data_IF_239677317902
#
_entry.id   IF_239677317902
#
_cell.length_a   1.000
_cell.length_b   1.000
_cell.length_c   1.000
_cell.angle_alpha   90.00
_cell.angle_beta   90.00
_cell.angle_gamma   90.00
#
_symmetry.space_group_name_H-M   'P 1'
#
loop_
_entity.id
_entity.type
_entity.pdbx_description
1 polymer ?
#
# COMPACT_ATOMS: atom_id res chain seq x y z
N UNK A 1 -21.60 -33.53 -38.92
CA UNK A 1 -22.53 -33.89 -39.24
C UNK A 1 -22.98 -34.70 -37.64
N UNK A 2 -23.96 -33.86 -36.91
CA UNK A 2 -24.48 -33.83 -36.08
C UNK A 2 -24.10 -33.07 -34.75
N UNK A 3 -24.30 -32.01 -35.02
CA UNK A 3 -24.24 -30.75 -34.14
C UNK A 3 -25.10 -30.93 -32.74
N UNK A 4 -24.57 -30.80 -31.41
CA UNK A 4 -25.47 -31.02 -30.48
C UNK A 4 -25.31 -29.09 -29.54
N UNK A 5 -26.50 -28.59 -29.46
CA UNK A 5 -26.66 -27.26 -29.13
C UNK A 5 -26.65 -27.38 -27.75
N UNK A 6 -25.29 -26.03 -27.07
CA UNK A 6 -25.16 -25.84 -25.90
C UNK A 6 -26.26 -24.31 -25.61
N UNK A 7 -27.29 -24.50 -25.48
CA UNK A 7 -27.79 -23.23 -24.76
C UNK A 7 -27.35 -22.36 -23.87
N UNK A 8 -26.57 -21.30 -24.84
CA UNK A 8 -26.01 -19.61 -23.61
C UNK A 8 -27.21 -19.53 -22.88
N UNK A 9 -26.70 -19.60 -21.74
CA UNK A 9 -27.92 -18.73 -20.79
C UNK A 9 -27.15 -17.66 -20.37
N UNK A 10 -27.46 -16.46 -20.87
CA UNK A 10 -27.86 -15.19 -19.97
C UNK A 10 -26.40 -14.97 -19.48
N UNK A 11 -25.49 -13.96 -19.76
CA UNK A 11 -24.75 -13.14 -19.21
C UNK A 11 -24.89 -11.88 -20.04
N UNK A 12 -25.84 -11.10 -19.37
CA UNK A 12 -26.18 -9.65 -19.75
C UNK A 12 -24.89 -8.96 -19.92
N UNK A 13 -24.50 -8.46 -21.44
CA UNK A 13 -23.77 -7.57 -21.81
C UNK A 13 -24.34 -5.85 -21.64
N UNK A 14 -24.65 -5.16 -20.85
CA UNK A 14 -24.78 -4.21 -20.95
C UNK A 14 -24.05 -3.24 -20.87
N UNK A 15 -23.62 -3.40 -22.30
CA UNK A 15 -22.88 -2.19 -23.10
C UNK A 15 -23.71 -0.96 -22.90
N UNK A 16 -23.19 0.30 -22.50
CA UNK A 16 -24.40 0.78 -21.65
C UNK A 16 -24.34 1.80 -23.28
N UNK A 17 -25.36 1.74 -24.23
CA UNK A 17 -25.85 2.75 -25.20
C UNK A 17 -26.03 3.81 -24.45
N UNK A 18 -25.45 4.43 -25.27
CA UNK A 18 -25.14 6.10 -24.90
C UNK A 18 -26.36 6.98 -26.22
N UNK A 19 -27.33 7.07 -25.57
CA UNK A 19 -28.44 8.27 -26.38
C UNK A 19 -27.57 9.39 -26.10
N UNK A 20 -27.27 9.95 -27.10
CA UNK A 20 -26.97 11.98 -27.25
C UNK A 20 -28.73 12.22 -27.17
N UNK A 21 -28.71 12.99 -26.06
CA UNK A 21 -29.76 13.38 -26.65
C UNK A 21 -29.71 15.24 -26.27
N UNK A 22 -30.03 16.21 -26.69
CA UNK A 22 -30.06 17.69 -26.93
C UNK A 22 -30.03 18.35 -25.89
N UNK A 23 -28.85 19.37 -25.84
CA UNK A 23 -28.71 19.88 -24.60
C UNK A 23 -29.95 20.98 -24.53
N UNK A 24 -30.42 21.12 -23.51
CA UNK A 24 -31.32 22.29 -23.11
C UNK A 24 -31.31 23.39 -23.69
N UNK A 25 -32.04 24.33 -24.31
CA UNK A 25 -31.70 25.80 -24.76
C UNK A 25 -31.40 26.53 -23.60
N UNK A 26 -30.69 27.44 -23.98
CA UNK A 26 -30.41 28.85 -22.88
C UNK A 26 -31.29 29.77 -22.51
N UNK A 27 -31.22 29.36 -21.32
CA UNK A 27 -32.36 30.82 -20.80
C UNK A 27 -33.90 30.36 -19.73
N UNK A 28 -33.92 29.91 -18.79
CA UNK A 28 -34.77 29.76 -17.81
C UNK A 28 -34.39 29.26 -16.64
N UNK A 29 -34.14 30.13 -15.40
CA UNK A 29 -33.70 30.01 -14.63
C UNK A 29 -34.70 30.53 -13.55
N UNK A 30 -35.49 28.85 -12.79
CA UNK A 30 -35.77 29.31 -11.44
C UNK A 30 -35.96 27.78 -10.96
N UNK A 31 -34.72 28.32 -9.38
CA UNK A 31 -35.03 26.47 -8.48
C UNK A 31 -35.72 27.34 -7.34
N UNK A 32 -36.82 26.36 -7.43
CA UNK A 32 -37.52 26.33 -6.11
C UNK A 32 -37.22 25.09 -5.32
N UNK A 33 -36.60 25.39 -4.42
CA UNK A 33 -36.68 23.97 -2.98
C UNK A 33 -35.36 24.49 -2.09
N UNK A 34 -36.37 25.25 -1.11
CA UNK A 34 -35.87 25.46 0.30
C UNK A 34 -35.49 24.79 0.83
N UNK A 35 -34.62 24.30 1.76
CA UNK A 35 -34.34 23.72 2.74
C UNK A 35 -34.43 24.76 4.57
N UNK A 36 -35.61 24.60 5.23
CA UNK A 36 -35.08 24.93 6.48
C UNK A 36 -34.82 24.52 7.71
N UNK A 37 -33.05 24.22 7.73
CA UNK A 37 -32.94 24.07 9.23
C UNK A 37 -31.82 25.47 9.30
N UNK A 38 -32.45 25.65 10.70
CA UNK A 38 -31.94 26.84 11.67
C UNK A 38 -31.57 28.41 10.79
N UNK A 39 -32.79 28.55 9.69
CA UNK A 39 -32.55 30.08 9.50
C UNK A 39 -31.93 30.42 8.10
N UNK A 40 -31.13 29.52 7.20
CA UNK A 40 -29.94 29.68 6.40
C UNK A 40 -30.60 29.59 5.18
N UNK A 41 -30.53 30.47 4.61
CA UNK A 41 -31.06 30.22 2.75
C UNK A 41 -29.84 29.68 1.90
N UNK A 42 -29.64 28.40 1.30
CA UNK A 42 -29.01 27.75 0.85
C UNK A 42 -29.18 28.05 -1.15
N UNK A 43 -28.00 28.78 -1.75
CA UNK A 43 -28.67 28.75 -3.07
C UNK A 43 -27.20 27.91 -3.89
N UNK A 44 -27.47 26.98 -4.11
CA UNK A 44 -26.56 26.19 -5.37
C UNK A 44 -26.65 26.72 -6.57
N UNK A 45 -25.74 26.62 -6.90
CA UNK A 45 -24.71 26.65 -8.71
C UNK A 45 -23.91 26.19 -9.11
N UNK A 46 -25.41 25.26 -9.84
CA UNK A 46 -24.96 24.29 -10.53
C UNK A 46 -23.43 24.16 -11.39
N UNK A 47 -22.53 24.56 -11.67
CA UNK A 47 -21.70 24.92 -12.32
C UNK A 47 -20.09 24.80 -11.71
N UNK A 48 -20.26 25.09 -10.23
CA UNK A 48 -19.22 24.72 -9.86
C UNK A 48 -19.06 24.26 -8.41
N UNK A 49 -19.97 23.71 -8.12
CA UNK A 49 -20.25 22.64 -7.08
C UNK A 49 -19.84 23.57 -5.60
N UNK A 50 -20.41 24.86 -5.77
CA UNK A 50 -20.42 26.07 -4.38
C UNK A 50 -21.56 26.04 -3.96
N UNK A 51 -21.78 25.51 -2.70
CA UNK A 51 -23.22 26.36 -1.86
C UNK A 51 -23.09 27.54 -1.38
N UNK A 52 -23.31 27.99 -2.07
CA UNK A 52 -23.65 29.67 -1.50
C UNK A 52 -24.69 29.69 -0.13
N UNK A 53 -23.94 29.80 0.94
CA UNK A 53 -24.42 30.47 2.40
C UNK A 53 -24.62 31.95 2.09
N UNK A 54 -25.36 32.70 2.54
CA UNK A 54 -25.87 34.29 2.61
C UNK A 54 -24.43 35.23 3.51
N UNK A 55 -23.60 35.65 2.76
CA UNK A 55 -22.47 36.61 3.09
C UNK A 55 -21.76 35.60 4.40
N UNK A 56 -20.64 35.47 3.82
CA UNK A 56 -19.05 35.07 4.43
C UNK A 56 -18.57 33.64 4.29
N UNK A 57 -18.41 33.16 3.05
CA UNK A 57 -16.86 31.93 3.00
C UNK A 57 -18.01 30.86 2.17
N UNK A 58 -17.62 30.42 1.07
CA UNK A 58 -18.20 29.16 0.02
C UNK A 58 -17.51 27.71 1.13
N UNK A 59 -18.41 27.03 0.98
CA UNK A 59 -18.45 25.70 1.49
C UNK A 59 -17.70 24.76 0.80
N UNK A 60 -16.79 24.22 1.16
CA UNK A 60 -16.04 23.32 0.40
C UNK A 60 -15.75 22.08 0.74
N UNK A 61 -15.71 20.94 0.65
CA UNK A 61 -15.46 19.54 0.96
C UNK A 61 -14.44 19.65 2.20
N UNK A 62 -13.35 20.36 2.04
CA UNK A 62 -12.63 20.40 2.81
C UNK A 62 -13.04 21.08 4.33
N UNK A 63 -13.70 22.24 3.81
CA UNK A 63 -13.89 23.04 5.05
C UNK A 63 -15.48 22.34 6.07
N UNK A 64 -15.96 21.64 4.98
CA UNK A 64 -17.38 21.11 5.54
C UNK A 64 -17.21 20.04 6.67
N UNK A 65 -17.68 20.49 7.66
CA UNK A 65 -17.97 19.35 9.17
C UNK A 65 -16.70 19.96 9.98
N UNK A 66 -16.13 21.53 10.14
CA UNK A 66 -15.22 21.53 10.92
C UNK A 66 -15.91 22.44 11.81
N UNK A 67 -17.33 22.86 11.92
CA UNK A 67 -18.06 23.22 12.76
C UNK A 67 -18.79 22.30 13.59
N UNK A 68 -18.57 20.85 13.03
CA UNK A 68 -19.23 19.52 14.18
C UNK A 68 -18.72 19.31 15.10
N UNK A 69 -20.42 19.21 15.92
CA UNK A 69 -19.49 18.42 17.53
C UNK A 69 -18.92 17.24 17.26
N UNK A 70 -18.95 16.74 16.55
CA UNK A 70 -18.08 15.11 16.58
C UNK A 70 -17.76 14.72 15.58
N UNK A 71 -16.67 14.11 15.11
CA UNK A 71 -16.20 13.46 13.89
C UNK A 71 -17.42 12.94 12.91
N UNK A 72 -18.33 11.79 13.76
CA UNK A 72 -19.14 11.09 12.97
C UNK A 72 -20.23 12.08 12.44
N UNK A 73 -20.59 13.29 13.46
CA UNK A 73 -21.47 14.59 12.49
C UNK A 73 -20.59 15.26 11.30
N UNK A 74 -19.71 15.13 11.62
CA UNK A 74 -18.81 15.62 10.72
C UNK A 74 -18.89 14.95 8.99
N UNK A 75 -18.79 13.61 9.84
CA UNK A 75 -19.09 12.55 8.47
C UNK A 75 -20.22 12.94 7.43
N UNK A 76 -21.42 12.79 8.59
CA UNK A 76 -22.83 13.03 8.28
C UNK A 76 -23.06 14.31 7.52
N UNK A 77 -22.29 15.28 7.71
CA UNK A 77 -22.10 16.90 7.08
C UNK A 77 -21.72 16.34 6.02
N UNK A 78 -20.50 15.74 5.77
CA UNK A 78 -19.58 15.37 4.21
C UNK A 78 -20.61 14.91 3.46
N UNK A 79 -21.28 14.10 4.26
CA UNK A 79 -22.24 13.13 3.05
C UNK A 79 -23.48 13.40 2.49
N UNK A 80 -24.22 14.80 3.50
CA UNK A 80 -25.60 15.83 2.70
C UNK A 80 -24.87 16.17 1.94
N UNK A 81 -23.55 17.24 2.25
CA UNK A 81 -23.16 18.17 1.22
C UNK A 81 -23.21 17.29 -0.04
N UNK A 82 -22.62 16.19 -0.24
CA UNK A 82 -22.09 15.45 -1.28
C UNK A 82 -23.39 15.02 -1.97
N UNK A 83 -24.73 14.47 -1.61
CA UNK A 83 -25.89 14.01 -2.10
C UNK A 83 -26.59 15.50 -2.48
N UNK A 84 -26.18 16.77 -1.81
CA UNK A 84 -26.77 17.74 -2.49
C UNK A 84 -26.21 18.71 -3.86
N UNK A 85 -24.48 18.34 -3.38
CA UNK A 85 -24.01 19.13 -4.54
C UNK A 85 -23.15 18.95 -5.39
N UNK A 86 -22.81 17.47 -5.47
CA UNK A 86 -22.07 16.30 -6.29
C UNK A 86 -22.93 15.67 -7.27
N UNK A 87 -23.66 15.08 -6.42
CA UNK A 87 -24.54 13.63 -7.01
C UNK A 87 -25.98 13.78 -7.70
N UNK A 88 -25.90 15.60 -7.90
CA UNK A 88 -27.52 16.02 -8.78
C UNK A 88 -27.47 15.24 -10.15
N UNK A 89 -26.49 14.50 -10.63
CA UNK A 89 -26.16 13.47 -12.08
C UNK A 89 -26.31 12.01 -11.32
N UNK A 90 -27.17 11.24 -11.36
CA UNK A 90 -27.44 10.18 -12.41
C UNK A 90 -27.15 8.79 -11.41
N UNK A 91 -26.11 8.61 -9.94
CA UNK A 91 -26.26 7.61 -9.67
C UNK A 91 -26.37 7.87 -7.80
N UNK A 92 -27.89 7.70 -7.51
CA UNK A 92 -28.29 7.96 -6.12
C UNK A 92 -27.45 6.81 -4.95
N UNK A 93 -27.39 5.70 -5.93
CA UNK A 93 -27.38 4.67 -4.85
C UNK A 93 -26.00 4.57 -4.09
N UNK A 94 -24.64 5.06 -4.32
CA UNK A 94 -23.63 4.69 -4.00
C UNK A 94 -23.65 5.30 -2.41
N UNK A 95 -23.94 6.59 -1.85
CA UNK A 95 -23.96 6.76 -0.28
C UNK A 95 -24.77 6.22 -0.03
N UNK A 96 -25.78 5.77 -0.42
CA UNK A 96 -27.03 5.10 0.35
C UNK A 96 -26.47 3.58 0.73
N UNK A 97 -25.32 2.88 -0.14
CA UNK A 97 -25.03 1.48 -0.21
C UNK A 97 -23.62 1.32 1.03
N UNK A 98 -22.98 2.73 0.89
CA UNK A 98 -21.77 3.08 1.56
C UNK A 98 -21.81 3.06 3.10
N UNK A 99 -22.02 2.17 4.40
CA UNK A 99 -22.08 2.35 5.35
C UNK A 99 -20.96 3.49 6.52
N UNK A 100 -21.72 3.95 7.39
CA UNK A 100 -20.78 5.17 8.01
C UNK A 100 -21.23 5.27 9.62
N UNK A 101 -22.41 4.70 10.16
CA UNK A 101 -22.71 4.84 11.03
C UNK A 101 -21.69 3.75 12.02
N UNK A 102 -21.67 4.02 13.59
CA UNK A 102 -21.57 3.10 14.52
C UNK A 102 -19.61 2.54 13.99
N UNK A 103 -19.15 3.95 13.98
CA UNK A 103 -17.78 3.57 13.53
C UNK A 103 -17.11 4.07 14.11
N UNK A 104 -15.86 4.10 14.92
CA UNK A 104 -15.08 4.93 15.75
C UNK A 104 -14.53 5.82 14.73
N UNK A 105 -14.21 6.69 14.63
CA UNK A 105 -14.33 7.88 13.90
C UNK A 105 -12.55 8.91 14.96
N UNK A 106 -12.91 8.78 15.89
CA UNK A 106 -11.66 9.25 16.82
C UNK A 106 -10.87 8.35 16.39
N UNK A 107 -10.55 7.05 16.64
CA UNK A 107 -9.34 6.08 16.36
C UNK A 107 -8.83 6.37 14.51
N UNK A 108 -9.77 6.60 13.73
CA UNK A 108 -9.24 7.00 12.14
C UNK A 108 -8.84 8.16 12.33
N UNK A 109 -9.05 9.10 13.03
CA UNK A 109 -8.30 10.41 12.57
C UNK A 109 -6.50 10.34 12.65
N UNK A 110 -5.92 10.78 11.38
CA UNK A 110 -4.86 10.59 11.13
C UNK A 110 -4.68 9.53 10.05
N UNK A 111 -5.78 8.84 9.40
CA UNK A 111 -5.16 7.66 8.62
C UNK A 111 -5.99 7.80 7.49
N UNK A 112 -7.16 9.08 7.13
CA UNK A 112 -7.78 8.95 6.42
C UNK A 112 -8.26 10.80 6.31
N UNK A 113 -8.52 11.13 5.11
CA UNK A 113 -8.96 12.81 5.28
C UNK A 113 -10.74 12.27 4.52
N UNK A 114 -11.45 13.71 4.74
CA UNK A 114 -12.68 13.64 4.34
C UNK A 114 -13.67 12.34 3.79
N UNK A 115 -13.32 11.89 5.34
CA UNK A 115 -14.26 10.58 5.68
C UNK A 115 -15.65 10.83 5.04
N UNK A 116 -16.22 10.29 4.82
CA UNK A 116 -17.22 9.31 3.98
C UNK A 116 -18.04 8.44 4.60
N UNK A 117 -17.54 7.41 5.21
CA UNK A 117 -18.40 6.16 5.52
C UNK A 117 -16.57 5.42 5.45
N UNK A 118 -17.37 3.79 5.43
CA UNK A 118 -15.65 3.04 5.52
C UNK A 118 -16.38 1.96 4.61
N UNK A 119 -15.38 1.00 3.97
CA UNK A 119 -15.83 0.08 3.11
C UNK A 119 -15.54 -1.59 3.81
N UNK A 120 -16.53 -2.15 4.13
CA UNK A 120 -16.62 -3.33 4.59
C UNK A 120 -15.78 -4.60 3.70
N UNK A 121 -14.84 -5.53 3.90
CA UNK A 121 -14.35 -6.19 3.24
C UNK A 121 -14.03 -7.62 4.41
N UNK A 122 -15.27 -8.89 3.30
CA UNK A 122 -15.09 -10.24 4.12
C UNK A 122 -13.67 -10.42 4.77
N UNK A 123 -13.87 -10.50 5.95
CA UNK A 123 -12.43 -10.98 6.94
C UNK A 123 -12.78 -12.75 7.12
N UNK A 124 -11.98 -13.40 6.77
CA UNK A 124 -11.65 -15.17 6.99
C UNK A 124 -10.36 -15.48 7.68
N UNK A 125 -10.36 -16.38 8.34
CA UNK A 125 -9.28 -16.88 9.01
C UNK A 125 -8.38 -18.39 8.42
N UNK A 126 -7.63 -17.81 8.04
CA UNK A 126 -6.57 -19.55 7.69
C UNK A 126 -5.80 -19.67 8.40
N UNK A 127 -5.92 -21.51 9.20
CA UNK A 127 -4.69 -22.14 9.80
C UNK A 127 -5.75 -23.04 10.98
N UNK A 128 -5.07 -23.11 12.01
CA UNK A 128 -4.05 -22.88 12.33
C UNK A 128 -2.83 -23.53 11.38
N UNK A 129 -1.33 -22.48 11.58
CA UNK A 129 -0.51 -22.74 10.69
C UNK A 129 0.74 -22.75 12.14
N UNK A 130 1.60 -24.25 11.80
CA UNK A 130 2.62 -24.14 12.85
C UNK A 130 3.78 -23.61 12.10
N UNK A 131 4.38 -22.72 12.71
CA UNK A 131 5.65 -22.23 12.24
C UNK A 131 6.74 -21.70 13.79
N UNK A 132 7.30 -22.73 13.64
CA UNK A 132 8.78 -22.64 14.74
C UNK A 132 8.12 -22.62 16.10
N UNK A 133 7.44 -23.57 16.35
CA UNK A 133 6.79 -24.48 17.37
C UNK A 133 5.35 -23.67 17.85
N UNK A 134 5.15 -22.48 17.02
CA UNK A 134 3.88 -21.97 17.82
C UNK A 134 2.82 -21.89 16.41
N UNK A 135 1.40 -22.04 16.89
CA UNK A 135 0.27 -22.34 16.28
C UNK A 135 -0.45 -20.53 15.89
N UNK A 136 -0.41 -20.54 14.66
CA UNK A 136 -0.92 -18.72 14.58
C UNK A 136 -2.17 -19.23 13.44
N UNK A 137 -3.25 -18.39 13.79
CA UNK A 137 -4.46 -17.94 13.10
C UNK A 137 -4.20 -17.14 12.25
N UNK A 138 -4.31 -16.97 10.66
CA UNK A 138 -4.02 -15.84 9.60
C UNK A 138 -5.12 -15.19 9.55
N UNK A 139 -5.54 -14.00 9.90
CA UNK A 139 -6.88 -13.31 9.04
C UNK A 139 -6.20 -12.48 8.16
N UNK A 140 -7.51 -12.87 7.14
CA UNK A 140 -7.01 -12.50 5.50
C UNK A 140 -8.61 -11.79 5.39
N UNK A 141 -8.55 -10.21 4.73
CA UNK A 141 -9.25 -9.33 4.60
C UNK A 141 -9.29 -9.84 2.31
N UNK A 142 -9.97 -10.27 1.92
CA UNK A 142 -10.63 -10.71 0.86
C UNK A 142 -12.15 -10.78 0.01
N UNK A 143 -12.00 -10.22 -0.85
CA UNK A 143 -13.24 -10.35 -1.80
C UNK A 143 -12.86 -11.72 -3.15
N UNK A 144 -11.50 -12.21 -3.18
CA UNK A 144 -11.51 -13.31 -4.21
C UNK A 144 -12.09 -14.58 -3.44
N UNK A 145 -12.96 -15.22 -4.13
CA UNK A 145 -13.26 -16.29 -3.52
C UNK A 145 -12.04 -17.97 -3.45
N UNK A 146 -12.05 -18.62 -2.77
CA UNK A 146 -11.26 -19.46 -2.75
C UNK A 146 -10.03 -19.19 -2.13
N UNK A 147 -9.52 -18.11 -1.95
CA UNK A 147 -8.20 -17.57 -1.32
C UNK A 147 -8.16 -18.29 0.12
N UNK A 148 -8.48 -18.00 0.84
CA UNK A 148 -8.78 -18.04 2.17
C UNK A 148 -8.68 -19.95 2.59
N UNK A 149 -9.68 -20.45 1.97
CA UNK A 149 -9.36 -22.08 1.72
C UNK A 149 -8.57 -22.67 1.38
N UNK A 150 -7.90 -22.02 0.09
CA UNK A 150 -6.37 -22.50 -0.81
C UNK A 150 -5.52 -22.28 0.72
N UNK A 151 -5.51 -21.40 1.35
CA UNK A 151 -3.87 -20.45 2.42
C UNK A 151 -4.33 -21.83 3.47
N UNK A 152 -5.49 -21.92 3.58
CA UNK A 152 -5.93 -23.27 4.98
C UNK A 152 -5.80 -24.77 4.57
N UNK A 153 -5.71 -24.73 3.22
CA UNK A 153 -5.55 -26.08 2.67
C UNK A 153 -4.01 -26.40 2.85
N UNK A 154 -3.10 -25.60 2.44
CA UNK A 154 -1.42 -25.14 2.83
C UNK A 154 -0.98 -25.31 4.00
N UNK A 155 -1.90 -24.70 5.00
CA UNK A 155 -1.29 -24.86 6.36
C UNK A 155 -1.81 -26.13 6.93
N UNK A 156 -2.65 -27.14 6.36
CA UNK A 156 -2.74 -27.97 6.68
C UNK A 156 -1.92 -29.34 6.41
N UNK A 157 -1.16 -29.27 4.84
CA UNK A 157 -0.50 -29.90 4.39
C UNK A 157 1.24 -29.77 5.05
N UNK A 158 1.41 -28.38 5.70
CA UNK A 158 2.36 -28.12 6.31
C UNK A 158 2.82 -28.52 7.87
N UNK A 159 1.45 -28.38 8.47
CA UNK A 159 1.05 -28.98 10.07
C UNK A 159 0.91 -30.48 9.69
N UNK A 160 0.58 -31.01 8.95
CA UNK A 160 0.91 -32.59 8.88
C UNK A 160 1.88 -33.47 8.51
N UNK A 161 2.93 -32.08 8.38
CA UNK A 161 3.93 -32.51 8.03
C UNK A 161 5.38 -32.63 9.12
N UNK A 162 4.82 -31.62 10.17
CA UNK A 162 5.99 -30.86 11.02
C UNK A 162 5.92 -29.52 11.34
N UNK A 163 5.02 -28.94 10.75
CA UNK A 163 5.07 -27.18 10.46
C UNK A 163 6.36 -26.75 9.73
N UNK A 164 6.34 -25.20 9.79
CA UNK A 164 7.38 -24.45 8.62
C UNK A 164 8.35 -23.80 9.74
N UNK A 165 9.81 -24.17 9.49
CA UNK A 165 10.75 -23.10 9.92
C UNK A 165 10.59 -21.53 9.47
N UNK A 166 11.04 -20.74 9.95
CA UNK A 166 11.17 -19.15 9.71
C UNK A 166 12.81 -18.67 10.12
N UNK A 167 13.23 -17.84 9.31
CA UNK A 167 14.60 -17.48 9.59
C UNK A 167 14.64 -15.59 9.15
N UNK A 168 15.10 -15.09 9.70
CA UNK A 168 14.92 -13.58 9.62
C UNK A 168 16.40 -13.21 9.71
N UNK A 169 16.30 -12.68 8.19
CA UNK A 169 17.56 -12.54 7.51
C UNK A 169 18.43 -10.90 7.44
N UNK A 170 17.28 -9.93 7.37
CA UNK A 170 17.43 -8.75 7.45
C UNK A 170 16.05 -8.22 8.22
N UNK A 171 16.63 -6.75 8.64
CA UNK A 171 15.74 -6.12 9.16
C UNK A 171 15.86 -4.06 9.29
N UNK A 172 15.75 -3.47 8.13
CA UNK A 172 15.64 -2.24 8.14
C UNK A 172 15.40 -1.89 6.74
N UNK A 173 14.52 -0.43 7.58
CA UNK A 173 13.78 -0.01 6.88
C UNK A 173 14.45 1.01 5.81
N UNK A 174 14.51 1.58 4.71
CA UNK A 174 14.99 2.41 3.78
C UNK A 174 14.40 3.93 3.10
N UNK A 175 15.35 4.80 3.34
CA UNK A 175 14.67 6.21 2.64
C UNK A 175 15.91 6.52 2.08
N UNK A 176 15.96 7.02 0.26
CA UNK A 176 17.02 8.11 -0.10
C UNK A 176 16.34 9.17 -0.68
N UNK A 177 17.10 9.96 0.30
CA UNK A 177 16.88 11.32 -0.39
C UNK A 177 17.91 11.76 -1.86
N UNK A 178 17.25 12.34 -2.43
CA UNK A 178 18.05 13.46 -4.14
C UNK A 178 18.82 14.25 -3.55
N UNK A 179 20.47 14.50 -3.82
CA UNK A 179 21.11 15.54 -3.23
C UNK A 179 21.78 16.09 -4.55
N UNK A 180 21.57 17.37 -5.26
CA UNK A 180 22.46 18.04 -6.05
C UNK A 180 23.52 18.65 -5.82
N UNK A 181 24.68 18.61 -6.31
CA UNK A 181 25.41 19.57 -6.26
C UNK A 181 25.89 20.73 -7.25
N UNK A 182 26.78 21.68 -6.98
CA UNK A 182 27.28 22.94 -8.21
C UNK A 182 27.86 21.51 -9.13
N UNK A 183 29.09 20.34 -8.98
CA UNK A 183 29.25 19.84 -10.04
C UNK A 183 29.57 18.28 -9.36
N UNK A 184 30.37 17.77 -10.21
CA UNK A 184 30.42 15.75 -10.06
C UNK A 184 31.38 15.94 -8.89
N UNK A 185 32.83 16.98 -9.00
CA UNK A 185 33.93 16.52 -7.69
C UNK A 185 33.60 16.97 -6.48
N UNK A 186 32.29 17.88 -6.47
CA UNK A 186 31.67 18.11 -5.59
C UNK A 186 30.44 17.00 -4.69
N UNK A 187 29.91 16.57 -5.77
CA UNK A 187 29.37 15.09 -5.33
C UNK A 187 29.79 14.10 -5.00
N UNK A 188 30.67 13.83 -5.57
CA UNK A 188 32.23 13.15 -5.42
C UNK A 188 32.74 12.77 -3.94
N UNK A 189 33.33 14.17 -3.71
CA UNK A 189 33.80 14.76 -2.21
C UNK A 189 32.73 13.98 -1.05
N UNK A 190 31.40 14.61 -1.40
CA UNK A 190 30.04 13.86 -0.70
C UNK A 190 30.26 12.70 -0.57
N UNK A 191 29.97 12.09 -1.44
CA UNK A 191 30.26 10.80 -1.54
C UNK A 191 31.35 9.83 -0.53
N UNK A 192 32.71 10.56 -0.70
CA UNK A 192 33.83 10.12 -0.26
C UNK A 192 33.31 10.48 1.40
N UNK A 193 32.87 11.55 1.44
CA UNK A 193 32.88 11.38 3.45
C UNK A 193 31.56 10.66 3.75
N UNK A 194 30.46 10.19 3.18
CA UNK A 194 29.83 9.58 3.54
C UNK A 194 30.17 8.39 3.68
N UNK A 195 31.06 7.75 2.77
CA UNK A 195 31.57 6.54 2.69
C UNK A 195 32.88 6.29 4.08
N UNK A 196 33.10 7.41 4.47
CA UNK A 196 34.34 7.28 5.54
C UNK A 196 33.74 7.07 6.86
N UNK A 197 34.89 6.70 7.52
CA UNK A 197 34.25 6.74 9.05
C UNK A 197 33.73 7.62 9.95
N UNK A 198 34.57 8.43 9.90
CA UNK A 198 33.93 9.99 10.61
C UNK A 198 32.56 9.93 9.57
N UNK A 199 32.12 10.02 8.32
CA UNK A 199 31.10 10.58 8.14
C UNK A 199 29.92 9.56 8.17
N UNK A 200 30.12 8.18 8.53
CA UNK A 200 29.61 7.53 9.24
C UNK A 200 28.98 7.45 10.70
N UNK A 201 29.63 7.89 11.26
CA UNK A 201 29.61 8.23 12.67
C UNK A 201 29.13 9.65 13.05
N UNK A 202 29.21 10.06 12.17
CA UNK A 202 28.54 11.59 12.48
C UNK A 202 26.90 11.17 12.34
N UNK A 203 26.63 10.19 11.33
CA UNK A 203 25.58 10.25 10.73
C UNK A 203 24.53 9.09 12.03
N UNK A 204 25.33 8.16 12.26
CA UNK A 204 24.76 7.50 12.61
C UNK A 204 24.53 8.36 14.19
N UNK A 205 25.35 9.30 14.73
CA UNK A 205 24.75 10.11 16.15
C UNK A 205 23.71 10.55 15.87
N UNK A 206 23.31 11.39 14.46
CA UNK A 206 22.46 12.21 14.42
C UNK A 206 20.94 10.98 14.12
N UNK A 207 21.23 10.20 13.57
CA UNK A 207 19.98 9.01 13.36
C UNK A 207 19.70 8.73 15.17
N UNK A 208 20.58 8.56 16.05
CA UNK A 208 20.54 7.99 17.47
C UNK A 208 19.66 9.24 18.15
N UNK A 209 19.85 10.78 17.56
CA UNK A 209 19.66 11.54 18.35
C UNK A 209 17.81 12.04 18.30
N UNK A 210 17.79 11.50 16.78
CA UNK A 210 16.61 11.71 15.94
C UNK A 210 15.49 10.67 16.78
N UNK A 211 16.27 9.68 16.90
CA UNK A 211 14.63 8.78 17.52
C UNK A 211 15.63 7.25 18.06
N UNK A 212 14.48 6.55 19.31
CA UNK A 212 15.45 5.64 20.19
C UNK A 212 15.09 4.42 19.44
N UNK A 213 14.56 4.52 18.32
CA UNK A 213 14.28 3.26 17.79
C UNK A 213 15.22 3.33 15.93
N UNK A 214 15.82 4.49 15.87
CA UNK A 214 16.53 4.50 14.52
C UNK A 214 18.07 3.59 14.97
N UNK A 215 18.36 2.64 14.33
CA UNK A 215 19.85 2.48 14.29
C UNK A 215 20.13 1.80 12.81
N UNK A 216 21.21 2.84 12.45
CA UNK A 216 21.64 2.63 11.30
C UNK A 216 22.54 1.73 10.94
N UNK A 217 22.06 0.94 9.78
CA UNK A 217 22.49 -0.59 9.12
C UNK A 217 23.68 0.26 8.05
N UNK A 218 23.30 0.77 7.43
CA UNK A 218 24.07 0.75 6.30
C UNK A 218 23.68 2.46 5.28
N UNK A 219 24.48 3.14 4.91
CA UNK A 219 24.38 4.51 3.59
C UNK A 219 25.25 3.81 2.35
N UNK A 220 24.52 3.49 1.66
CA UNK A 220 24.89 3.24 0.23
C UNK A 220 24.75 4.57 -0.67
N UNK A 221 25.56 5.65 -0.91
CA UNK A 221 25.50 6.86 -1.79
C UNK A 221 25.52 6.36 -3.26
N UNK A 222 24.96 7.01 -3.97
CA UNK A 222 25.43 6.38 -5.61
C UNK A 222 25.09 7.81 -6.06
N UNK A 223 26.12 8.25 -6.59
CA UNK A 223 26.58 9.00 -7.44
C UNK A 223 25.95 8.82 -9.11
N UNK A 224 25.87 10.04 -9.45
CA UNK A 224 24.95 10.07 -11.39
C UNK A 224 25.21 11.60 -11.37
N UNK A 225 26.39 12.08 -11.99
CA UNK A 225 26.32 13.08 -12.69
C UNK A 225 26.99 14.25 -11.40
N UNK A 226 25.88 15.31 -11.31
CA UNK A 226 25.92 15.96 -10.04
C UNK A 226 24.80 16.05 -9.00
N UNK A 227 24.37 14.73 -9.20
CA UNK A 227 23.33 14.61 -7.93
C UNK A 227 24.13 13.15 -7.39
N UNK A 228 23.79 12.72 -6.25
CA UNK A 228 23.83 12.16 -5.08
C UNK A 228 22.68 11.11 -4.23
N UNK A 229 22.16 10.09 -5.01
CA UNK A 229 21.28 9.17 -3.97
C UNK A 229 21.71 8.88 -3.12
N UNK A 230 21.39 8.96 -1.93
CA UNK A 230 22.05 7.96 -0.53
C UNK A 230 20.83 7.31 0.44
N UNK A 231 21.08 6.34 0.02
CA UNK A 231 19.94 5.09 0.43
C UNK A 231 20.98 4.72 1.80
N UNK A 232 19.98 5.48 2.78
CA UNK A 232 19.95 4.93 4.28
C UNK A 232 19.10 3.81 4.86
N UNK A 233 19.66 2.87 5.40
CA UNK A 233 19.37 1.80 6.07
C UNK A 233 18.94 1.62 7.62
N UNK A 234 17.76 2.13 8.39
CA UNK A 234 17.99 2.07 9.43
C UNK A 234 16.87 0.83 10.23
N UNK A 235 16.90 0.05 11.44
CA UNK A 235 15.91 -0.43 12.24
C UNK A 235 15.22 0.68 12.50
N UNK A 236 13.98 -0.01 12.85
CA UNK A 236 12.89 0.88 13.36
C UNK A 236 12.05 0.80 14.09
N UNK A 237 12.20 -0.33 15.32
CA UNK A 237 11.66 -1.41 16.37
C UNK A 237 10.42 -2.15 15.51
N UNK A 238 9.47 -2.09 15.85
CA UNK A 238 8.43 -2.41 15.97
C UNK A 238 6.98 -1.87 14.29
N UNK A 239 7.47 -0.49 14.42
CA UNK A 239 6.88 -0.06 13.19
C UNK A 239 7.36 -0.13 12.21
N UNK A 240 6.55 -0.06 11.12
CA UNK A 240 7.20 0.03 9.85
C UNK A 240 7.95 0.98 9.32
N UNK A 241 7.89 1.90 9.97
CA UNK A 241 9.24 2.72 9.97
C UNK A 241 9.42 3.72 9.26
N UNK A 242 8.42 4.10 8.21
CA UNK A 242 8.69 5.55 7.14
C UNK A 242 8.73 6.82 7.50
N UNK A 243 7.90 6.84 8.83
CA UNK A 243 8.16 8.03 9.29
C UNK A 243 9.27 8.57 9.93
N UNK A 244 9.60 7.80 10.96
CA UNK A 244 10.61 7.35 11.30
C UNK A 244 12.02 7.60 10.51
N UNK A 245 12.76 7.30 9.36
CA UNK A 245 13.63 6.82 8.41
C UNK A 245 12.95 8.54 7.80
N UNK A 246 12.01 9.10 7.64
CA UNK A 246 12.06 10.12 7.27
C UNK A 246 12.50 11.26 7.46
N UNK A 247 12.60 11.49 9.28
CA UNK A 247 12.64 12.21 10.08
C UNK A 247 14.38 12.37 9.96
N UNK A 248 14.67 10.67 10.47
CA UNK A 248 16.36 10.76 10.52
C UNK A 248 16.82 11.35 9.06
N UNK A 249 16.71 10.77 7.96
CA UNK A 249 17.16 11.31 6.79
C UNK A 249 16.82 12.81 7.11
N UNK A 250 15.91 13.83 7.32
CA UNK A 250 16.03 15.07 6.94
C UNK A 250 17.00 15.48 8.27
N UNK A 251 17.05 15.21 9.30
CA UNK A 251 18.14 15.84 10.21
C UNK A 251 19.78 15.23 9.65
N UNK A 252 19.66 14.26 8.65
CA UNK A 252 21.35 13.36 8.71
C UNK A 252 21.77 14.63 7.46
N UNK A 253 20.44 15.23 6.83
CA UNK A 253 20.45 15.64 5.47
C UNK A 253 21.52 17.18 6.04
N UNK A 254 20.64 17.58 7.13
CA UNK A 254 21.43 18.92 8.27
C UNK A 254 22.55 18.77 8.28
N UNK A 255 23.06 17.66 8.68
CA UNK A 255 24.31 17.37 9.29
C UNK A 255 25.22 17.63 8.02
N UNK A 256 24.95 16.73 7.19
CA UNK A 256 25.95 16.79 5.73
C UNK A 256 25.95 18.04 5.78
N UNK A 257 25.02 18.77 5.43
CA UNK A 257 25.01 20.88 5.26
C UNK A 257 26.35 20.82 5.86
N UNK A 258 26.14 20.62 7.57
CA UNK A 258 27.17 21.28 8.46
C UNK A 258 28.37 20.51 8.43
N UNK A 259 28.96 19.99 7.65
CA UNK A 259 29.45 19.37 7.47
C UNK A 259 30.79 19.42 6.27
N UNK A 260 30.06 20.57 5.81
CA UNK A 260 30.98 21.53 4.11
C UNK A 260 30.51 20.71 3.20
N UNK A 261 28.79 20.73 3.05
CA UNK A 261 28.84 20.53 1.65
C UNK A 261 27.51 22.06 1.85
N UNK A 262 28.00 22.54 2.77
CA UNK A 262 26.42 23.75 2.74
C UNK A 262 25.87 24.29 0.95
N UNK A 263 26.46 24.11 -0.12
CA UNK A 263 26.22 24.55 -1.33
C UNK A 263 25.48 23.54 -2.03
N UNK A 264 25.03 21.85 -1.15
CA UNK A 264 24.53 21.10 -1.72
C UNK A 264 22.62 21.66 -1.50
N UNK A 265 21.96 21.03 -2.62
CA UNK A 265 20.73 21.51 -3.26
C UNK A 265 19.68 20.08 -2.27
N UNK A 266 18.54 20.05 -1.26
CA UNK A 266 17.73 18.97 -1.48
C UNK A 266 17.05 18.93 -2.50
N UNK A 267 17.02 18.17 -3.75
CA UNK A 267 16.13 18.15 -4.53
C UNK A 267 14.98 16.94 -4.52
N UNK A 268 14.85 16.13 -3.49
CA UNK A 268 14.06 15.59 -2.72
C UNK A 268 14.65 14.60 -1.86
N UNK A 269 13.57 14.40 -0.58
CA UNK A 269 14.10 13.42 0.73
C UNK A 269 13.50 11.96 0.04
N UNK A 270 12.83 12.05 -1.08
CA UNK A 270 12.87 10.78 -1.60
C UNK A 270 13.08 10.50 -3.05
N UNK A 271 14.38 10.05 -3.80
CA UNK A 271 14.67 10.34 -5.14
C UNK A 271 14.24 9.06 -5.65
N UNK A 272 13.01 8.02 -4.81
CA UNK A 272 13.01 6.76 -5.26
C UNK A 272 14.11 5.89 -5.84
N UNK A 273 15.17 5.52 -4.46
CA UNK A 273 16.28 5.17 -4.13
C UNK A 273 15.93 4.37 -3.19
N UNK A 274 14.81 4.53 -2.42
CA UNK A 274 14.22 3.39 -1.64
C UNK A 274 14.24 2.27 -1.39
N UNK A 275 13.43 1.62 -2.50
CA UNK A 275 12.23 2.00 -3.33
C UNK A 275 11.45 1.75 -2.58
N UNK A 276 9.83 2.82 -2.42
CA UNK A 276 8.58 2.86 -1.30
C UNK A 276 7.77 2.70 -2.98
N UNK A 277 6.71 1.55 -2.72
CA UNK A 277 5.55 1.30 -3.71
C UNK A 277 5.52 1.48 -5.00
N UNK A 278 6.97 0.61 -4.97
CA UNK A 278 7.18 0.44 -6.94
C UNK A 278 8.44 -0.32 -6.79
N UNK A 279 7.97 -1.40 -8.24
CA UNK A 279 9.04 -2.57 -8.18
C UNK A 279 10.21 -2.19 -8.59
N UNK A 280 11.31 -2.76 -7.72
CA UNK A 280 12.47 -2.20 -7.63
C UNK A 280 13.86 -3.06 -7.27
N UNK A 281 14.28 -3.14 -8.85
CA UNK A 281 15.60 -4.49 -8.48
C UNK A 281 16.64 -4.40 -6.74
N UNK A 282 16.47 -2.93 -6.84
CA UNK A 282 16.93 -2.35 -5.69
C UNK A 282 16.96 -3.31 -4.26
N UNK A 283 15.75 -3.22 -4.16
CA UNK A 283 14.53 -3.73 -3.12
C UNK A 283 14.68 -5.32 -2.90
N UNK A 284 14.67 -5.78 -4.26
CA UNK A 284 15.17 -7.26 -4.32
C UNK A 284 16.40 -7.67 -4.12
N UNK A 285 17.17 -7.04 -5.05
CA UNK A 285 18.92 -7.32 -4.29
C UNK A 285 19.21 -7.52 -2.71
N UNK A 286 18.83 -5.67 -2.35
CA UNK A 286 19.91 -5.49 -1.69
C UNK A 286 18.82 -5.84 0.02
N UNK A 287 17.14 -6.11 0.06
CA UNK A 287 16.37 -5.98 0.74
C UNK A 287 15.90 -4.70 1.29
N UNK A 288 15.08 -4.60 1.53
CA UNK A 288 13.77 -3.19 2.16
C UNK A 288 12.87 -4.05 3.26
N UNK A 289 12.72 -3.52 4.73
CA UNK A 289 11.99 -3.96 5.64
C UNK A 289 12.74 -4.96 6.32
N UNK A 290 11.64 -6.55 6.21
CA UNK A 290 12.31 -7.68 6.58
C UNK A 290 12.35 -8.61 5.95
N UNK A 291 13.80 -9.56 5.58
CA UNK A 291 14.16 -10.31 5.08
C UNK A 291 13.85 -11.38 5.28
N UNK A 292 12.56 -12.28 5.29
CA UNK A 292 12.68 -13.35 5.67
C UNK A 292 12.40 -14.85 4.66
N UNK A 293 13.34 -15.96 5.11
CA UNK A 293 13.12 -16.89 4.50
C UNK A 293 12.33 -18.29 5.33
N UNK A 294 11.61 -18.80 4.61
CA UNK A 294 10.78 -19.70 5.21
C UNK A 294 11.05 -21.55 4.28
N UNK A 295 11.10 -22.35 5.47
CA UNK A 295 11.17 -23.55 5.12
C UNK A 295 10.15 -24.79 5.62
N UNK A 296 9.21 -25.86 4.68
CA UNK A 296 9.07 -26.55 4.97
C UNK A 296 9.15 -27.90 4.37
N UNK A 297 8.91 -29.33 5.63
CA UNK A 297 9.04 -30.61 4.16
C UNK A 297 7.51 -31.18 4.48
N UNK A 298 7.27 -31.75 3.24
CA UNK A 298 6.18 -32.00 3.08
C UNK A 298 6.05 -33.17 2.62
N UNK A 299 5.40 -34.43 3.60
CA UNK A 299 5.51 -35.75 3.46
C UNK A 299 4.30 -36.34 1.45
N UNK A 300 5.21 -37.11 1.11
CA UNK A 300 4.59 -37.57 -0.29
C UNK A 300 3.11 -38.16 0.19
N UNK A 301 3.08 -38.57 1.34
CA UNK A 301 1.52 -38.95 2.00
C UNK A 301 0.45 -37.76 2.13
N UNK A 302 1.08 -36.95 2.31
CA UNK A 302 0.59 -36.00 2.80
C UNK A 302 -0.12 -34.38 1.28
N UNK A 303 1.09 -34.78 0.35
CA UNK A 303 1.26 -34.04 -1.10
C UNK A 303 -0.06 -34.92 -1.55
N UNK A 304 0.44 -36.36 -1.89
CA UNK A 304 -0.80 -36.74 -2.48
C UNK A 304 -2.47 -36.69 -2.14
N UNK A 305 -2.65 -37.17 -0.62
CA UNK A 305 -4.09 -36.98 -0.16
C UNK A 305 -4.51 -35.41 0.19
N UNK A 306 -3.61 -34.33 0.88
CA UNK A 306 -4.03 -33.15 0.68
C UNK A 306 -4.27 -32.22 -0.48
N UNK A 307 -3.04 -32.30 -1.36
CA UNK A 307 -2.67 -31.26 -2.40
C UNK A 307 -3.29 -31.94 -3.59
N UNK A 308 -3.19 -33.14 -3.12
CA UNK A 308 -3.84 -34.05 -4.73
C UNK A 308 -3.53 -33.76 -6.28
N UNK A 309 -1.68 -34.29 -5.69
CA UNK A 309 -0.59 -34.35 -6.89
C UNK A 309 0.19 -35.22 -6.66
N UNK A 310 1.06 -35.13 -7.23
CA UNK A 310 2.36 -36.33 -6.97
C UNK A 310 3.68 -35.64 -6.92
N UNK A 311 4.94 -35.60 -6.17
CA UNK A 311 6.01 -34.74 -6.03
C UNK A 311 6.68 -34.40 -7.30
N UNK A 312 6.89 -35.38 -8.21
CA UNK A 312 7.73 -34.90 -9.23
C UNK A 312 6.54 -33.39 -10.00
N UNK A 313 5.49 -33.62 -10.08
CA UNK A 313 4.47 -33.09 -10.84
C UNK A 313 4.82 -31.46 -10.17
N UNK A 314 4.55 -31.04 -8.69
CA UNK A 314 4.75 -30.04 -7.82
C UNK A 314 6.08 -29.27 -8.35
N UNK A 315 7.06 -29.85 -8.52
CA UNK A 315 8.77 -29.73 -8.40
C UNK A 315 8.70 -29.35 -10.04
N UNK A 316 8.24 -30.12 -11.03
CA UNK A 316 7.95 -29.64 -12.56
C UNK A 316 7.71 -28.42 -12.49
N UNK A 317 6.28 -28.41 -11.72
CA UNK A 317 5.96 -27.04 -12.47
C UNK A 317 6.14 -25.77 -11.65
N UNK A 318 7.14 -25.93 -10.86
CA UNK A 318 7.72 -24.59 -10.24
C UNK A 318 8.87 -24.62 -10.53
N UNK A 319 9.57 -25.49 -11.43
CA UNK A 319 10.91 -25.12 -12.28
C UNK A 319 10.05 -24.10 -13.70
N UNK A 320 8.99 -24.98 -14.15
CA UNK A 320 8.33 -24.58 -15.61
C UNK A 320 7.67 -23.07 -15.20
N UNK A 321 6.73 -23.16 -14.24
CA UNK A 321 6.21 -21.41 -14.23
C UNK A 321 6.95 -20.66 -13.21
N UNK A 322 7.69 -21.18 -12.14
CA UNK A 322 7.78 -19.98 -10.94
C UNK A 322 9.31 -19.57 -11.32
N UNK A 323 9.91 -20.28 -11.79
CA UNK A 323 11.20 -20.35 -12.43
C UNK A 323 11.47 -19.09 -13.79
N UNK A 324 11.27 -20.64 -14.84
CA UNK A 324 12.02 -20.64 -16.26
C UNK A 324 10.61 -19.70 -16.43
N UNK A 325 9.39 -19.85 -16.20
CA UNK A 325 8.39 -18.64 -16.92
C UNK A 325 8.18 -17.02 -16.71
N UNK A 326 8.93 -17.11 -15.02
CA UNK A 326 9.13 -15.54 -14.98
C UNK A 326 10.27 -15.05 -15.34
N UNK A 327 11.48 -15.77 -15.78
CA UNK A 327 12.56 -15.48 -16.63
C UNK A 327 12.22 -15.55 -17.89
N UNK A 328 11.17 -15.76 -18.63
CA UNK A 328 10.78 -15.99 -20.18
C UNK A 328 10.26 -14.18 -19.63
N UNK A 329 9.47 -13.99 -18.97
CA UNK A 329 8.67 -12.78 -18.32
C UNK A 329 9.26 -11.54 -17.85
N UNK A 330 10.59 -11.78 -17.75
CA UNK A 330 11.71 -10.63 -17.14
C UNK A 330 11.23 -10.51 -16.15
N UNK A 331 10.59 -10.87 -15.11
CA UNK A 331 9.97 -10.12 -13.94
C UNK A 331 11.14 -10.44 -12.81
N UNK A 332 11.18 -9.45 -12.12
CA UNK A 332 12.06 -8.89 -11.17
C UNK A 332 11.41 -9.33 -9.81
N UNK A 333 11.71 -10.14 -8.65
CA UNK A 333 11.57 -10.34 -7.68
C UNK A 333 9.84 -11.29 -7.70
N UNK A 334 9.64 -12.01 -8.74
CA UNK A 334 8.12 -12.03 -9.16
C UNK A 334 7.94 -13.75 -9.19
N UNK A 335 9.11 -14.66 -8.64
CA UNK A 335 9.64 -16.20 -8.85
C UNK A 335 8.34 -16.77 -7.82
N UNK A 336 7.17 -16.54 -8.12
CA UNK A 336 6.14 -17.34 -7.17
C UNK A 336 5.07 -17.25 -7.76
N UNK A 337 4.25 -17.58 -7.62
CA UNK A 337 2.54 -18.09 -7.66
C UNK A 337 1.71 -16.71 -7.41
N UNK A 338 1.53 -16.27 -6.31
CA UNK A 338 0.56 -15.49 -5.84
C UNK A 338 0.63 -14.71 -4.59
N UNK A 339 1.99 -14.43 -3.99
CA UNK A 339 2.77 -14.24 -3.08
C UNK A 339 1.81 -12.79 -2.13
N UNK A 340 1.60 -12.01 -3.69
CA UNK A 340 0.44 -11.09 -3.52
C UNK A 340 -1.06 -10.97 -2.94
N UNK A 341 -1.59 -12.36 -3.44
CA UNK A 341 -2.87 -12.30 -2.77
C UNK A 341 -2.71 -12.87 -1.59
N UNK A 342 -1.76 -13.35 -0.84
CA UNK A 342 -1.43 -13.66 0.83
C UNK A 342 -1.14 -12.33 1.57
N UNK A 343 -0.03 -11.75 0.84
CA UNK A 343 0.67 -10.26 1.81
C UNK A 343 -0.57 -9.28 1.36
N UNK A 344 -1.49 -8.98 0.48
CA UNK A 344 -2.33 -8.16 0.62
C UNK A 344 -3.98 -8.43 0.85
N UNK A 345 -4.35 -9.64 1.28
CA UNK A 345 -5.18 -10.38 2.34
C UNK A 345 -4.98 -10.05 3.95
N UNK A 346 -3.92 -10.43 3.94
CA UNK A 346 -3.27 -9.97 5.63
C UNK A 346 -2.78 -8.87 5.98
N UNK A 347 -1.90 -7.66 4.84
CA UNK A 347 -1.99 -6.30 4.81
C UNK A 347 -3.49 -5.91 5.19
N UNK A 348 -4.52 -5.89 4.03
CA UNK A 348 -6.38 -5.33 4.56
C UNK A 348 -6.21 -5.83 6.00
N UNK A 349 -6.21 -7.13 6.19
CA UNK A 349 -6.32 -7.43 7.85
C UNK A 349 -5.96 -6.73 8.95
N UNK A 350 -4.85 -6.89 8.70
CA UNK A 350 -4.40 -6.06 9.55
C UNK A 350 -3.35 -4.56 9.66
N UNK A 351 -4.65 -3.94 9.06
CA UNK A 351 -4.23 -2.56 9.24
C UNK A 351 -2.67 -1.81 8.57
N UNK A 352 -1.98 -2.77 7.83
CA UNK A 352 -0.78 -2.41 7.16
C UNK A 352 -0.70 -1.49 6.08
N UNK A 353 0.22 -1.03 5.24
CA UNK A 353 -0.02 0.21 4.51
C UNK A 353 -0.19 -1.38 2.56
N UNK A 354 -1.65 -1.33 2.27
CA UNK A 354 -1.56 -2.00 1.04
C UNK A 354 -0.93 -1.72 -0.25
N UNK A 355 -0.51 -0.48 -0.60
CA UNK A 355 0.42 -0.11 -1.66
C UNK A 355 1.82 -0.32 -1.17
N UNK A 356 2.10 -1.12 -0.26
CA UNK A 356 3.89 -1.34 -0.20
C UNK A 356 3.55 -2.68 -0.68
N UNK A 357 1.85 -3.94 -0.74
CA UNK A 357 2.78 -4.63 -1.64
C UNK A 357 3.28 -4.92 -2.75
N UNK A 358 3.02 -3.74 -3.56
CA UNK A 358 4.28 -4.16 -4.49
C UNK A 358 5.99 -4.56 -4.09
N UNK A 359 6.34 -3.90 -3.32
CA UNK A 359 7.56 -4.35 -2.55
C UNK A 359 7.66 -6.02 -1.62
N UNK A 360 6.69 -5.56 -0.77
CA UNK A 360 6.54 -7.16 -0.01
C UNK A 360 5.62 -8.35 -0.27
N UNK A 361 5.59 -8.17 -2.10
CA UNK A 361 5.03 -9.27 -2.79
C UNK A 361 6.72 -10.14 -3.16
N UNK A 362 7.36 -9.23 -3.61
CA UNK A 362 8.88 -10.01 -3.80
C UNK A 362 8.97 -11.27 -3.37
N UNK A 363 9.18 -12.30 -4.00
CA UNK A 363 9.00 -13.84 -3.25
C UNK A 363 9.71 -14.44 -4.62
N UNK A 364 10.92 -15.30 -3.84
CA UNK A 364 11.10 -16.72 -4.94
C UNK A 364 10.67 -17.71 -4.03
N UNK A 365 10.02 -18.87 -5.29
CA UNK A 365 9.84 -20.37 -4.51
C UNK A 365 10.34 -21.19 -4.71
N UNK A 366 11.04 -22.34 -4.16
CA UNK A 366 11.75 -23.22 -4.35
C UNK A 366 11.54 -24.41 -3.94
N UNK A 367 11.43 -25.45 -4.79
CA UNK A 367 10.83 -26.91 -4.32
C UNK A 367 11.71 -27.81 -4.80
N UNK A 368 12.14 -29.03 -4.10
CA UNK A 368 13.18 -30.25 -4.08
C UNK A 368 12.46 -31.30 -3.97
N UNK A 369 12.75 -32.81 -4.25
CA UNK A 369 12.57 -33.86 -4.37
C UNK A 369 13.17 -34.11 -2.77
#
# INVERSE_FOLDING_TARGET
MCEKEVKESELGTHILDVEIIPKPAAGQFKCHSQLKSDGLIHEIDSKNNHLYESRERSLTLKNVGTNAGSPAEAVEMRREFLEKCVYKLRRANFLACLPFKNYDYFGARGCCENVIGYMPIPVGIAGPLSVDCENLYIPMATTEGALVASVSRGCKAINESGGAVTILTADAMTRAPCLQFPNVNRAYAAKLWLESSTGIHEIEKTFLATSNFAKLKNIQPILIGEHLYVRFAATTGDAMGMNIMSKCVESAVSTIKLHGFHDMRVVALSGNVCTDKKPSALNWVEGRGKSVVAQAYITHATIKRVLKTEVPDIVALNVSKNLVGSAVAGSIGGCNAHASNVISAIFAATGQDIAQVVDSCHCITTMNE
#
